data_IF_934994014971
#
_entry.id   IF_934994014971
#
_cell.length_a   1.000
_cell.length_b   1.000
_cell.length_c   1.000
_cell.angle_alpha   90.00
_cell.angle_beta   90.00
_cell.angle_gamma   90.00
#
_symmetry.space_group_name_H-M   'P 1'
#
loop_
_entity.id
_entity.type
_entity.pdbx_description
1 polymer ?
#
# COMPACT_ATOMS: atom_id res chain seq x y z
N UNK A 1 66.50 -12.98 -25.71
CA UNK A 1 65.26 -12.42 -25.82
C UNK A 1 64.34 -12.79 -26.52
N UNK A 2 63.46 -13.32 -25.48
CA UNK A 2 62.16 -14.16 -25.41
C UNK A 2 61.11 -12.99 -26.42
N UNK A 3 60.27 -13.00 -27.60
CA UNK A 3 59.55 -12.59 -27.50
C UNK A 3 58.34 -12.60 -27.52
N UNK A 4 57.38 -12.28 -26.56
CA UNK A 4 56.22 -12.29 -26.19
C UNK A 4 55.08 -12.53 -27.50
N UNK A 5 54.34 -13.24 -27.66
CA UNK A 5 53.64 -13.58 -29.10
C UNK A 5 52.54 -12.89 -28.26
N UNK A 6 52.00 -11.76 -28.77
CA UNK A 6 50.69 -11.19 -28.54
C UNK A 6 49.32 -11.83 -28.74
N UNK A 7 48.69 -11.89 -27.77
CA UNK A 7 47.38 -13.29 -27.91
C UNK A 7 46.71 -12.17 -28.64
N UNK A 8 45.97 -12.62 -29.95
CA UNK A 8 44.41 -12.23 -30.31
C UNK A 8 43.33 -12.59 -29.80
N UNK A 9 42.74 -11.38 -29.47
CA UNK A 9 41.21 -11.90 -28.89
C UNK A 9 40.82 -10.58 -27.79
N UNK A 10 41.38 -9.22 -28.16
CA UNK A 10 41.47 -8.22 -27.24
C UNK A 10 40.33 -6.78 -27.89
N UNK A 11 39.33 -7.55 -29.37
CA UNK A 11 38.73 -6.60 -29.54
C UNK A 11 37.72 -6.50 -28.86
N UNK A 12 37.72 -5.77 -28.15
CA UNK A 12 35.64 -5.28 -27.53
C UNK A 12 35.05 -4.76 -28.40
N UNK A 13 34.23 -5.76 -29.10
CA UNK A 13 33.12 -5.47 -30.13
C UNK A 13 32.18 -4.36 -29.53
N UNK A 14 31.76 -2.82 -30.42
CA UNK A 14 31.09 -2.32 -29.81
C UNK A 14 29.52 -2.85 -29.16
N UNK A 15 29.26 -2.79 -28.06
CA UNK A 15 27.73 -3.49 -27.84
C UNK A 15 26.44 -2.87 -28.31
N UNK A 16 25.18 -3.27 -28.44
CA UNK A 16 24.46 -2.50 -28.68
C UNK A 16 24.17 -1.39 -28.34
N UNK A 17 23.89 -1.40 -27.24
CA UNK A 17 24.23 0.23 -26.25
C UNK A 17 24.98 1.37 -27.06
N UNK A 18 26.39 0.79 -27.25
CA UNK A 18 27.19 1.74 -27.75
C UNK A 18 27.31 1.99 -29.28
N UNK A 19 26.95 1.34 -29.91
CA UNK A 19 25.85 1.34 -31.38
C UNK A 19 24.65 2.71 -31.64
N UNK A 20 23.73 2.54 -30.55
CA UNK A 20 22.82 3.46 -30.43
C UNK A 20 23.60 4.70 -29.94
N UNK A 21 24.15 5.12 -28.95
CA UNK A 21 24.88 6.06 -28.22
C UNK A 21 25.55 6.21 -29.63
N UNK A 22 26.15 5.86 -30.15
CA UNK A 22 27.06 6.57 -30.90
C UNK A 22 26.14 7.48 -32.37
N UNK A 23 25.30 6.57 -32.97
CA UNK A 23 24.14 6.55 -33.88
C UNK A 23 23.61 8.11 -33.61
N UNK A 24 22.93 7.76 -32.07
CA UNK A 24 22.07 9.00 -31.79
C UNK A 24 23.04 10.32 -31.49
N UNK A 25 24.10 10.34 -31.15
CA UNK A 25 25.24 11.26 -30.53
C UNK A 25 25.76 12.26 -31.31
N UNK A 26 25.66 11.45 -32.65
CA UNK A 26 26.44 11.87 -34.33
C UNK A 26 25.05 13.03 -34.56
N UNK A 27 23.60 12.33 -34.91
CA UNK A 27 22.63 12.84 -34.94
C UNK A 27 22.20 14.10 -34.16
N UNK A 28 22.51 13.89 -32.68
CA UNK A 28 22.31 15.11 -31.78
C UNK A 28 23.02 16.46 -32.03
N UNK A 29 24.45 15.62 -32.30
CA UNK A 29 25.40 16.91 -32.53
C UNK A 29 25.16 17.98 -33.93
N UNK A 30 24.39 16.92 -34.82
CA UNK A 30 23.61 17.42 -35.83
C UNK A 30 22.49 18.66 -35.73
N UNK A 31 21.65 17.96 -34.90
CA UNK A 31 20.75 18.67 -34.74
C UNK A 31 20.74 20.00 -33.95
N UNK A 32 22.33 19.88 -32.97
CA UNK A 32 23.07 21.21 -32.63
C UNK A 32 23.06 22.25 -33.66
N UNK A 33 23.83 21.78 -34.87
CA UNK A 33 24.00 22.56 -35.46
C UNK A 33 22.88 23.04 -36.13
N UNK A 34 21.71 22.84 -36.55
CA UNK A 34 20.43 23.07 -37.04
C UNK A 34 19.24 23.91 -36.40
N UNK A 35 19.10 23.77 -34.72
CA UNK A 35 18.56 23.91 -33.71
C UNK A 35 18.82 25.19 -32.92
N UNK A 36 19.65 26.12 -33.42
CA UNK A 36 20.64 27.11 -32.54
C UNK A 36 19.74 28.12 -31.66
N UNK A 37 18.13 28.25 -32.32
CA UNK A 37 17.49 29.21 -32.07
C UNK A 37 16.86 30.04 -32.64
N UNK A 38 17.89 30.40 -33.97
CA UNK A 38 17.44 31.21 -34.78
C UNK A 38 16.53 31.53 -35.56
N UNK A 39 15.39 29.90 -35.47
CA UNK A 39 14.23 29.16 -36.30
C UNK A 39 14.48 29.05 -37.54
N UNK A 40 13.43 28.64 -37.85
CA UNK A 40 14.07 28.08 -39.79
C UNK A 40 12.95 28.83 -40.50
N UNK A 41 14.25 29.57 -41.70
CA UNK A 41 13.52 31.23 -42.20
C UNK A 41 13.29 30.23 -43.91
N UNK A 42 14.22 29.57 -43.78
CA UNK A 42 14.14 28.92 -45.63
C UNK A 42 13.12 27.62 -45.89
N UNK A 43 12.80 27.57 -47.16
CA UNK A 43 11.96 25.67 -47.56
C UNK A 43 13.13 24.69 -47.37
N UNK A 44 14.18 25.06 -47.47
CA UNK A 44 15.49 24.14 -47.32
C UNK A 44 15.94 23.38 -46.38
N UNK A 45 16.04 24.76 -45.12
CA UNK A 45 16.21 24.42 -43.50
C UNK A 45 15.08 23.94 -43.61
N UNK A 46 13.93 23.80 -43.37
CA UNK A 46 12.60 22.99 -43.35
C UNK A 46 12.88 21.79 -43.65
N UNK A 47 13.00 21.40 -44.72
CA UNK A 47 13.27 20.10 -45.34
C UNK A 47 14.41 19.68 -44.59
N UNK A 48 15.57 20.26 -44.24
CA UNK A 48 17.15 19.23 -43.84
C UNK A 48 16.65 18.74 -42.13
N UNK A 49 15.94 19.88 -41.81
CA UNK A 49 15.33 20.00 -40.22
C UNK A 49 14.15 18.44 -40.15
N UNK A 50 13.53 18.13 -41.19
CA UNK A 50 12.36 17.84 -41.54
C UNK A 50 12.92 16.44 -41.51
N UNK A 51 13.95 16.15 -42.22
CA UNK A 51 14.53 14.84 -42.57
C UNK A 51 15.81 14.52 -41.35
N UNK A 52 16.11 15.73 -41.21
CA UNK A 52 17.12 15.01 -39.69
C UNK A 52 16.11 14.62 -38.12
N UNK A 53 14.64 14.98 -38.25
CA UNK A 53 13.85 14.45 -37.10
C UNK A 53 13.16 13.34 -37.66
N UNK A 54 13.17 13.03 -39.03
CA UNK A 54 13.41 11.44 -39.28
C UNK A 54 14.63 10.43 -39.28
N UNK A 55 15.53 10.97 -38.91
CA UNK A 55 16.25 10.01 -38.93
C UNK A 55 16.63 9.81 -37.30
N UNK A 56 16.49 10.95 -36.75
CA UNK A 56 16.47 10.35 -34.92
C UNK A 56 15.29 9.72 -34.55
N UNK A 57 14.10 9.82 -35.16
CA UNK A 57 13.11 8.97 -35.53
C UNK A 57 13.17 7.69 -35.56
N UNK A 58 14.13 7.46 -36.05
CA UNK A 58 14.36 5.96 -36.58
C UNK A 58 15.44 5.56 -35.86
N UNK A 59 16.39 6.41 -35.04
CA UNK A 59 17.88 6.13 -34.53
C UNK A 59 17.19 5.53 -33.21
N UNK A 60 16.08 6.36 -32.70
CA UNK A 60 15.46 6.15 -31.54
C UNK A 60 14.52 4.49 -31.23
N UNK A 61 13.42 3.93 -33.02
CA UNK A 61 13.21 3.16 -32.98
C UNK A 61 14.30 2.20 -32.83
N UNK A 62 15.29 1.91 -33.81
CA UNK A 62 16.38 1.11 -33.55
C UNK A 62 17.14 0.63 -32.51
N UNK A 63 17.34 2.03 -31.49
CA UNK A 63 17.63 1.52 -30.19
C UNK A 63 16.87 0.77 -29.12
N UNK A 64 15.39 1.19 -29.23
CA UNK A 64 14.51 0.12 -28.66
C UNK A 64 14.50 -1.10 -29.09
N UNK A 65 14.65 -1.45 -30.29
CA UNK A 65 14.52 -2.60 -30.85
C UNK A 65 16.29 -3.84 -30.37
N UNK A 66 17.04 -2.47 -30.03
CA UNK A 66 18.56 -2.98 -29.56
C UNK A 66 18.35 -3.75 -28.24
N UNK A 67 17.51 -2.55 -27.51
CA UNK A 67 17.72 -2.78 -26.26
C UNK A 67 16.76 -4.20 -25.86
N UNK A 68 15.20 -4.37 -26.78
CA UNK A 68 14.36 -5.58 -26.22
C UNK A 68 15.11 -6.90 -26.53
N UNK A 69 16.13 -6.76 -27.88
CA UNK A 69 16.73 -7.98 -28.07
C UNK A 69 17.94 -8.55 -27.05
N UNK A 70 18.54 -7.33 -26.51
CA UNK A 70 19.26 -7.49 -24.87
C UNK A 70 18.77 -7.82 -23.91
N UNK A 71 17.56 -7.10 -23.42
CA UNK A 71 16.60 -7.68 -22.47
C UNK A 71 16.09 -9.04 -22.43
N UNK A 72 15.69 -9.20 -23.70
CA UNK A 72 14.60 -10.33 -24.39
C UNK A 72 14.91 -12.18 -23.60
N UNK A 73 16.29 -12.34 -23.03
CA UNK A 73 16.94 -13.64 -22.43
C UNK A 73 16.99 -13.32 -21.04
N UNK A 74 17.05 -12.35 -20.20
CA UNK A 74 16.91 -11.81 -18.98
C UNK A 74 15.86 -11.58 -18.66
N UNK A 75 14.41 -10.94 -18.91
CA UNK A 75 12.91 -11.40 -18.96
C UNK A 75 12.72 -12.97 -19.20
N UNK A 76 12.77 -13.52 -20.29
CA UNK A 76 12.93 -14.97 -20.25
C UNK A 76 13.11 -16.15 -18.87
N UNK A 77 14.33 -15.45 -18.57
CA UNK A 77 14.92 -16.34 -17.29
C UNK A 77 14.40 -15.94 -16.06
N UNK A 78 14.16 -14.15 -16.13
CA UNK A 78 13.59 -14.28 -14.76
C UNK A 78 11.79 -14.61 -15.00
N UNK A 79 10.92 -14.13 -16.04
CA UNK A 79 9.58 -15.46 -15.94
C UNK A 79 9.75 -16.61 -15.69
N UNK A 80 10.89 -17.16 -16.07
CA UNK A 80 10.50 -18.48 -15.70
C UNK A 80 10.67 -18.99 -14.08
N UNK A 81 11.70 -17.78 -13.50
CA UNK A 81 12.13 -17.86 -12.23
C UNK A 81 10.76 -17.77 -11.34
N UNK A 82 10.29 -16.91 -11.76
CA UNK A 82 9.02 -16.32 -11.18
C UNK A 82 8.06 -17.28 -11.41
N UNK A 83 7.80 -17.93 -12.18
CA UNK A 83 6.99 -19.20 -12.43
C UNK A 83 6.93 -19.96 -11.43
N UNK A 84 8.40 -20.56 -11.67
CA UNK A 84 8.31 -21.45 -10.50
C UNK A 84 8.56 -21.42 -8.84
N UNK A 85 8.83 -20.08 -8.62
CA UNK A 85 8.67 -19.69 -7.15
C UNK A 85 7.36 -18.88 -7.19
N UNK A 86 5.97 -18.98 -7.80
CA UNK A 86 5.19 -18.44 -8.06
C UNK A 86 4.19 -19.42 -7.65
N UNK A 87 4.51 -20.51 -8.03
CA UNK A 87 3.99 -22.01 -7.63
C UNK A 87 4.35 -22.38 -5.89
N UNK A 88 4.96 -21.84 -5.31
CA UNK A 88 5.67 -21.76 -4.01
C UNK A 88 5.06 -21.16 -3.53
N UNK A 89 5.68 -20.29 -3.38
CA UNK A 89 4.87 -18.80 -2.70
C UNK A 89 4.22 -17.68 -3.28
N UNK A 90 3.84 -17.64 -4.65
CA UNK A 90 2.71 -16.63 -5.41
C UNK A 90 1.95 -16.09 -4.24
N UNK A 91 1.51 -15.21 -4.27
CA UNK A 91 0.35 -14.61 -3.39
C UNK A 91 -0.27 -13.44 -4.77
N UNK A 92 -1.16 -13.54 -5.55
CA UNK A 92 -1.48 -13.22 -6.35
C UNK A 92 -3.16 -13.61 -6.80
N UNK A 93 -3.70 -12.11 -7.36
CA UNK A 93 -4.86 -12.91 -7.51
C UNK A 93 -5.29 -14.25 -8.65
N UNK A 94 -4.42 -14.71 -9.13
CA UNK A 94 -4.31 -15.60 -10.16
C UNK A 94 -3.57 -17.05 -9.65
N UNK A 95 -2.38 -16.86 -9.11
CA UNK A 95 -1.58 -17.56 -8.07
C UNK A 95 -1.53 -17.82 -6.80
N UNK A 96 -2.35 -18.82 -6.40
CA UNK A 96 -1.86 -18.77 -4.88
C UNK A 96 -0.60 -20.19 -4.98
N UNK A 97 0.34 -20.09 -4.32
CA UNK A 97 1.20 -20.56 -4.38
C UNK A 97 1.27 -21.25 -2.82
N UNK A 98 2.09 -22.96 -2.68
CA UNK A 98 1.73 -23.87 -1.59
C UNK A 98 2.01 -23.55 -0.43
N UNK A 99 2.61 -22.74 -0.21
CA UNK A 99 2.93 -21.78 1.36
C UNK A 99 1.75 -20.97 1.36
N UNK A 100 1.05 -20.70 1.08
CA UNK A 100 0.22 -19.45 1.06
C UNK A 100 -1.55 -20.08 1.70
N UNK A 101 -1.31 -21.12 0.37
CA UNK A 101 -2.51 -21.97 0.57
C UNK A 101 -2.68 -22.52 2.40
N UNK A 102 -1.58 -23.68 2.32
CA UNK A 102 -1.29 -24.34 4.12
C UNK A 102 -1.43 -22.91 4.77
N UNK A 103 -0.50 -21.97 4.79
CA UNK A 103 -0.97 -21.16 5.78
C UNK A 103 -2.16 -20.75 5.82
N UNK A 104 -3.05 -20.09 4.82
CA UNK A 104 -4.70 -19.64 5.15
C UNK A 104 -5.38 -20.76 5.74
N UNK A 105 -4.96 -22.36 5.09
CA UNK A 105 -5.70 -23.62 5.71
C UNK A 105 -5.37 -23.73 7.16
N UNK A 106 -4.44 -23.42 7.80
CA UNK A 106 -3.98 -23.38 9.03
C UNK A 106 -4.74 -22.44 10.04
N UNK A 107 -4.96 -20.99 9.44
CA UNK A 107 -5.26 -20.09 10.10
C UNK A 107 -6.92 -20.53 10.04
N UNK A 108 -7.54 -21.01 9.16
CA UNK A 108 -8.80 -21.58 9.22
C UNK A 108 -9.15 -21.98 9.96
N UNK A 109 -8.37 -23.29 10.12
CA UNK A 109 -8.74 -24.29 11.26
C UNK A 109 -8.24 -23.81 12.82
N UNK A 110 -7.22 -23.05 12.75
CA UNK A 110 -7.21 -22.50 14.18
C UNK A 110 -8.56 -21.16 14.44
N UNK A 111 -8.97 -20.92 13.24
CA UNK A 111 -10.19 -19.38 14.28
C UNK A 111 -11.36 -20.03 14.78
N UNK A 112 -11.93 -21.10 14.51
CA UNK A 112 -12.57 -21.75 15.69
C UNK A 112 -12.54 -21.93 17.04
N UNK A 113 -11.25 -22.46 17.41
CA UNK A 113 -10.55 -22.88 18.59
C UNK A 113 -10.12 -21.43 19.08
N UNK A 114 -9.72 -20.50 18.37
CA UNK A 114 -9.35 -19.36 18.95
C UNK A 114 -10.91 -18.57 19.35
N UNK A 115 -11.81 -18.78 18.52
CA UNK A 115 -13.22 -17.69 18.89
C UNK A 115 -14.11 -18.26 19.85
N UNK A 116 -14.15 -19.62 19.98
CA UNK A 116 -14.57 -20.34 21.39
C UNK A 116 -13.30 -20.17 22.47
N UNK A 117 -12.56 -19.90 22.47
CA UNK A 117 -11.53 -19.66 23.63
C UNK A 117 -11.74 -18.00 24.12
N UNK A 118 -11.57 -16.94 23.20
CA UNK A 118 -12.18 -15.83 23.33
C UNK A 118 -13.79 -15.62 23.84
N UNK A 119 -14.37 -16.38 23.51
CA UNK A 119 -15.50 -16.61 23.65
C UNK A 119 -15.93 -16.65 25.20
N UNK A 120 -14.68 -17.55 25.80
CA UNK A 120 -14.61 -18.23 27.27
C UNK A 120 -13.73 -17.05 27.93
N UNK A 121 -13.18 -16.42 27.72
CA UNK A 121 -12.28 -15.08 28.52
C UNK A 121 -12.72 -13.54 28.49
N UNK A 122 -14.20 -13.71 27.48
CA UNK A 122 -15.25 -12.71 27.31
C UNK A 122 -16.03 -12.79 28.61
N UNK A 123 -16.50 -14.21 28.06
CA UNK A 123 -17.34 -14.63 29.50
C UNK A 123 -16.71 -14.28 31.00
N UNK A 124 -15.67 -14.98 31.37
CA UNK A 124 -14.36 -14.72 32.40
C UNK A 124 -14.65 -13.33 32.83
N UNK A 125 -14.56 -12.28 31.72
CA UNK A 125 -13.76 -10.68 31.86
C UNK A 125 -15.31 -10.30 31.87
N UNK A 126 -16.80 -10.41 31.70
CA UNK A 126 -17.39 -10.03 32.13
C UNK A 126 -18.18 -10.25 33.56
N UNK A 127 -17.82 -11.73 33.72
CA UNK A 127 -18.25 -12.01 35.29
C UNK A 127 -17.27 -11.50 35.99
N UNK A 128 -15.89 -11.08 35.71
CA UNK A 128 -15.40 -10.43 36.72
C UNK A 128 -15.52 -8.34 37.06
N UNK A 129 -16.16 -8.12 35.67
CA UNK A 129 -16.65 -7.30 35.42
C UNK A 129 -17.85 -6.80 36.40
N UNK A 130 -18.35 -7.74 36.21
CA UNK A 130 -19.97 -7.50 37.24
C UNK A 130 -19.97 -7.86 38.91
N UNK A 131 -18.40 -8.62 39.32
CA UNK A 131 -18.15 -8.85 40.80
C UNK A 131 -17.58 -7.65 41.04
N UNK A 132 -16.31 -6.64 39.84
CA UNK A 132 -15.83 -5.71 40.70
C UNK A 132 -17.22 -4.43 40.65
N UNK A 133 -18.07 -4.27 39.98
CA UNK A 133 -19.17 -3.40 39.86
C UNK A 133 -19.70 -3.70 41.25
N UNK A 134 -20.14 -5.19 41.26
CA UNK A 134 -20.83 -5.23 42.75
C UNK A 134 -20.05 -4.87 43.83
N UNK A 135 -18.57 -5.39 44.09
CA UNK A 135 -18.02 -4.74 45.10
C UNK A 135 -17.87 -3.28 45.32
N UNK A 136 -17.79 -2.77 43.92
CA UNK A 136 -17.14 -1.02 44.23
C UNK A 136 -18.66 -0.56 44.71
N UNK A 137 -20.15 -0.77 44.39
CA UNK A 137 -21.44 -0.97 45.12
C UNK A 137 -21.28 -0.85 46.93
N UNK A 138 -20.79 -1.95 46.84
CA UNK A 138 -20.77 -2.23 48.33
C UNK A 138 -19.59 -1.64 49.26
N UNK A 139 -18.41 -1.28 48.25
CA UNK A 139 -17.64 -0.18 49.26
C UNK A 139 -18.25 1.47 49.26
N UNK A 140 -19.16 1.57 48.22
CA UNK A 140 -19.83 2.86 48.31
C UNK A 140 -20.67 2.69 49.04
N UNK A 141 -21.27 1.86 49.05
CA UNK A 141 -23.05 1.70 50.09
C UNK A 141 -22.13 1.84 51.62
N UNK A 142 -21.08 1.47 52.09
CA UNK A 142 -20.61 1.03 53.15
C UNK A 142 -20.19 2.63 53.50
N UNK A 143 -19.29 3.07 52.95
CA UNK A 143 -18.84 4.33 52.99
C UNK A 143 -20.01 5.43 53.32
N UNK A 144 -21.22 5.47 52.62
CA UNK A 144 -22.12 6.69 52.51
C UNK A 144 -22.95 5.88 53.71
N UNK A 145 -22.95 4.30 54.65
CA UNK A 145 -24.02 4.00 55.47
C UNK A 145 -22.81 4.34 56.87
N UNK A 146 -21.33 4.48 56.90
CA UNK A 146 -20.69 4.83 58.04
C UNK A 146 -20.69 6.47 58.38
N UNK A 147 -21.29 6.69 59.56
CA UNK A 147 -21.30 8.21 60.15
C UNK A 147 -19.61 8.40 60.17
N UNK A 148 -19.03 9.64 60.54
CA UNK A 148 -17.92 10.24 60.51
C UNK A 148 -17.20 9.88 61.63
N UNK A 149 -17.90 9.34 63.30
CA UNK A 149 -17.37 8.80 63.88
C UNK A 149 -17.20 7.58 64.97
N UNK A 150 -18.24 6.81 63.78
CA UNK A 150 -17.90 5.46 63.45
C UNK A 150 -16.67 4.88 63.28
N UNK A 151 -15.81 4.32 64.26
CA UNK A 151 -14.68 3.84 63.50
C UNK A 151 -14.50 2.42 62.91
N UNK A 152 -15.55 2.02 63.50
CA UNK A 152 -15.62 0.39 63.13
C UNK A 152 -16.63 0.54 61.58
N UNK A 153 -17.38 1.10 61.53
CA UNK A 153 -18.12 1.31 60.00
C UNK A 153 -16.54 2.02 59.25
N UNK A 154 -15.93 2.79 60.09
CA UNK A 154 -14.67 3.14 58.79
C UNK A 154 -13.88 2.55 58.35
N UNK A 155 -13.69 1.40 59.60
CA UNK A 155 -12.82 0.46 59.32
C UNK A 155 -13.62 -0.86 58.15
N UNK A 156 -14.63 -1.06 58.67
CA UNK A 156 -15.30 -2.19 57.23
C UNK A 156 -15.56 -1.25 55.87
N UNK A 157 -15.31 -0.07 55.72
CA UNK A 157 -15.78 0.78 54.52
C UNK A 157 -14.14 0.75 53.74
N UNK A 158 -13.36 0.60 54.27
CA UNK A 158 -11.62 0.74 53.81
C UNK A 158 -11.82 -0.90 53.52
N UNK A 159 -11.90 -1.72 53.91
CA UNK A 159 -11.89 -3.24 54.06
C UNK A 159 -12.47 -3.73 53.19
N UNK A 160 -13.53 -3.22 53.00
CA UNK A 160 -14.29 -3.46 51.23
C UNK A 160 -14.16 -2.27 50.01
N UNK A 161 -13.43 -0.99 50.43
CA UNK A 161 -12.69 -0.98 49.47
C UNK A 161 -11.63 -1.20 48.73
N UNK A 162 -10.73 -2.16 49.40
CA UNK A 162 -9.71 -2.61 49.39
C UNK A 162 -10.18 -4.08 48.62
N UNK A 163 -11.36 -4.99 49.17
CA UNK A 163 -11.66 -5.69 47.82
C UNK A 163 -12.12 -5.10 46.37
N UNK A 164 -12.56 -4.07 46.57
CA UNK A 164 -13.37 -3.39 44.89
C UNK A 164 -12.18 -3.52 44.39
N UNK A 165 -10.86 -2.11 44.70
CA UNK A 165 -9.60 -2.65 44.16
C UNK A 165 -9.16 -3.67 43.84
N UNK A 166 -9.45 -4.58 44.49
CA UNK A 166 -8.89 -5.83 43.76
C UNK A 166 -9.46 -6.17 42.95
N UNK A 167 -10.76 -6.55 42.97
CA UNK A 167 -11.91 -7.05 41.99
C UNK A 167 -11.89 -6.03 40.48
N UNK A 168 -11.58 -4.88 40.84
CA UNK A 168 -11.44 -3.82 39.64
C UNK A 168 -9.72 -4.39 38.98
N UNK A 169 -9.30 -4.66 39.80
CA UNK A 169 -7.53 -5.13 39.22
C UNK A 169 -7.87 -6.46 38.35
N UNK A 170 -8.54 -7.63 39.07
CA UNK A 170 -8.77 -8.95 38.50
C UNK A 170 -9.29 -8.25 36.67
N UNK A 171 -10.49 -8.15 36.75
CA UNK A 171 -11.33 -7.32 35.82
C UNK A 171 -10.80 -6.96 34.92
N UNK A 172 -9.71 -5.92 34.91
CA UNK A 172 -8.58 -5.33 34.18
C UNK A 172 -7.65 -6.51 33.74
N UNK A 173 -7.68 -7.00 34.48
CA UNK A 173 -6.30 -8.33 33.35
C UNK A 173 -7.11 -9.63 32.93
N UNK A 174 -8.39 -9.67 33.54
CA UNK A 174 -8.98 -10.70 32.64
C UNK A 174 -9.31 -9.94 31.05
N UNK A 175 -9.75 -8.38 31.15
CA UNK A 175 -9.86 -7.66 29.84
C UNK A 175 -8.60 -7.88 28.84
N UNK A 176 -7.61 -7.95 29.16
CA UNK A 176 -6.99 -7.97 28.29
C UNK A 176 -5.96 -9.62 28.11
N UNK A 177 -6.78 -9.92 28.85
CA UNK A 177 -6.72 -11.62 28.38
C UNK A 177 -7.59 -12.27 27.09
N UNK A 178 -6.30 -11.84 26.46
CA UNK A 178 -6.89 -12.19 24.37
C UNK A 178 -6.48 -13.90 24.06
N UNK A 179 -7.28 -14.61 23.66
CA UNK A 179 -7.04 -15.67 23.07
C UNK A 179 -5.61 -16.00 21.97
N UNK A 180 -5.15 -16.52 22.27
CA UNK A 180 -3.40 -16.71 21.63
C UNK A 180 -2.87 -18.15 21.58
N UNK A 181 -2.99 -19.01 20.06
CA UNK A 181 -2.73 -20.13 19.88
C UNK A 181 -1.07 -19.64 19.88
N UNK A 182 -0.50 -20.70 21.37
CA UNK A 182 1.61 -20.37 21.13
C UNK A 182 2.14 -21.90 20.76
N UNK A 183 3.00 -21.69 20.50
CA UNK A 183 3.46 -23.22 19.36
C UNK A 183 4.79 -22.67 18.81
N UNK A 184 4.97 -21.88 18.01
CA UNK A 184 6.17 -21.35 17.09
C UNK A 184 6.42 -20.18 17.87
N UNK A 185 7.72 -19.55 17.22
CA UNK A 185 8.55 -18.15 17.45
C UNK A 185 7.20 -16.90 17.74
N UNK A 186 5.77 -16.55 17.11
CA UNK A 186 5.02 -16.11 16.74
C UNK A 186 4.00 -16.64 17.37
N UNK A 187 3.03 -15.70 18.30
CA UNK A 187 1.56 -16.68 18.68
C UNK A 187 0.52 -16.35 17.48
N UNK A 188 -0.62 -16.96 17.13
CA UNK A 188 -1.62 -16.58 16.47
C UNK A 188 -3.04 -16.33 16.99
N UNK A 189 -3.29 -14.74 16.71
CA UNK A 189 -3.86 -14.52 17.51
C UNK A 189 -5.09 -14.02 16.43
N UNK A 190 -6.44 -13.83 17.09
CA UNK A 190 -7.43 -13.19 16.17
C UNK A 190 -6.97 -12.01 15.59
N UNK A 191 -7.37 -10.95 14.61
CA UNK A 191 -7.63 -10.30 14.15
C UNK A 191 -9.08 -9.60 13.71
N UNK A 192 -9.23 -8.03 15.01
CA UNK A 192 -10.48 -7.30 14.50
C UNK A 192 -10.48 -7.11 13.19
N UNK A 193 -11.24 -7.17 11.64
CA UNK A 193 -11.62 -6.08 10.92
C UNK A 193 -12.86 -5.43 10.69
N UNK A 194 -12.70 -4.07 10.09
CA UNK A 194 -13.77 -3.68 9.84
C UNK A 194 -14.18 -3.25 8.90
N UNK A 195 -15.29 -4.10 8.25
CA UNK A 195 -16.17 -3.74 6.87
C UNK A 195 -16.98 -2.94 7.14
N UNK A 196 -16.95 -1.34 5.88
CA UNK A 196 -18.06 -0.93 6.12
C UNK A 196 -18.91 -0.81 5.72
N UNK A 197 -19.93 -0.69 5.49
CA UNK A 197 -21.38 -0.68 4.46
C UNK A 197 -21.76 0.38 4.64
N UNK A 198 -22.41 0.85 2.99
CA UNK A 198 -22.82 2.22 3.19
C UNK A 198 -24.32 2.01 2.10
N UNK A 199 -25.21 2.21 3.82
CA UNK A 199 -26.44 1.58 3.77
C UNK A 199 -27.24 3.32 3.32
N UNK A 200 -26.86 4.62 3.70
CA UNK A 200 -27.24 5.86 3.32
C UNK A 200 -26.03 6.93 2.16
N UNK A 201 -25.97 6.54 1.53
CA UNK A 201 -25.06 7.48 0.04
C UNK A 201 -25.22 8.90 0.71
N UNK A 202 -26.19 9.17 0.36
CA UNK A 202 -26.38 10.86 0.53
C UNK A 202 -25.58 11.40 1.94
N UNK A 203 -26.66 10.29 3.45
CA UNK A 203 -26.03 10.59 4.56
C UNK A 203 -24.39 10.89 4.55
N UNK A 204 -23.56 9.58 3.95
CA UNK A 204 -21.96 10.01 3.99
C UNK A 204 -21.66 10.63 2.72
N UNK A 205 -22.10 11.30 1.45
CA UNK A 205 -21.75 12.47 0.87
C UNK A 205 -22.12 13.95 1.88
N UNK A 206 -23.10 13.91 2.35
CA UNK A 206 -23.11 15.14 3.09
C UNK A 206 -22.11 14.99 4.57
N UNK A 207 -22.52 13.95 4.91
CA UNK A 207 -20.67 14.43 5.98
C UNK A 207 -19.33 14.26 5.83
N UNK A 208 -19.03 13.54 4.40
CA UNK A 208 -18.00 14.14 3.50
C UNK A 208 -17.77 16.24 3.58
N UNK A 209 -19.14 16.02 2.45
CA UNK A 209 -19.03 17.47 2.19
C UNK A 209 -18.66 18.79 3.51
N UNK A 210 -19.45 18.16 5.26
CA UNK A 210 -19.01 18.89 6.14
C UNK A 210 -17.58 18.37 6.48
N UNK A 211 -17.47 17.43 6.65
CA UNK A 211 -16.41 17.09 7.57
C UNK A 211 -14.51 16.82 6.73
N UNK A 212 -14.90 16.74 5.65
CA UNK A 212 -13.78 16.71 4.64
C UNK A 212 -13.49 16.69 3.09
N UNK A 213 -14.09 18.34 3.20
CA UNK A 213 -14.76 18.95 1.90
C UNK A 213 -13.32 18.94 0.65
N UNK A 214 -12.13 18.66 1.02
CA UNK A 214 -10.88 18.92 0.30
C UNK A 214 -10.76 17.36 -0.58
N UNK A 215 -11.51 16.61 0.34
CA UNK A 215 -11.71 14.75 -0.10
C UNK A 215 -12.29 14.99 -1.64
N UNK A 216 -13.55 15.02 -1.11
CA UNK A 216 -14.91 15.39 -1.95
C UNK A 216 -14.35 16.41 -3.25
N UNK A 217 -13.95 17.54 -3.05
CA UNK A 217 -12.92 18.31 -3.91
C UNK A 217 -12.19 17.62 -5.29
N UNK A 218 -11.58 16.90 -4.20
CA UNK A 218 -10.36 16.00 -5.14
C UNK A 218 -11.04 15.39 -6.00
N UNK A 219 -11.67 14.11 -5.58
CA UNK A 219 -13.30 13.27 -6.24
C UNK A 219 -13.79 14.05 -7.29
N UNK A 220 -14.54 14.96 -7.09
CA UNK A 220 -14.88 15.81 -7.84
C UNK A 220 -13.98 16.10 -9.45
N UNK A 221 -12.94 16.91 -9.10
CA UNK A 221 -11.94 17.18 -10.16
C UNK A 221 -11.69 16.15 -10.90
N UNK A 222 -11.32 15.14 -10.39
CA UNK A 222 -10.65 13.64 -11.17
C UNK A 222 -11.60 13.41 -11.86
N UNK A 223 -12.98 13.21 -11.70
CA UNK A 223 -14.09 12.64 -12.48
C UNK A 223 -14.58 13.92 -13.37
N UNK A 224 -14.49 15.27 -13.63
CA UNK A 224 -14.60 16.74 -14.02
C UNK A 224 -13.41 15.71 -15.52
N UNK A 225 -12.16 15.68 -15.12
CA UNK A 225 -10.81 15.65 -16.00
C UNK A 225 -11.56 14.45 -16.73
N UNK A 226 -11.89 13.00 -15.90
CA UNK A 226 -12.37 12.47 -17.38
C UNK A 226 -13.54 12.51 -17.88
N UNK A 227 -14.55 13.56 -17.72
CA UNK A 227 -15.52 13.70 -18.47
C UNK A 227 -14.92 14.45 -20.16
N UNK A 228 -14.35 15.47 -19.55
CA UNK A 228 -13.14 16.32 -20.65
C UNK A 228 -12.50 15.68 -21.25
N UNK A 229 -11.57 14.48 -21.21
CA UNK A 229 -11.15 13.81 -21.85
C UNK A 229 -11.92 12.92 -23.02
N UNK A 230 -13.45 12.32 -22.34
CA UNK A 230 -13.99 11.47 -23.21
C UNK A 230 -15.25 12.45 -24.20
N UNK A 231 -14.33 14.37 -24.17
CA UNK A 231 -15.12 14.91 -24.72
C UNK A 231 -16.27 15.69 -24.18
N UNK A 232 -17.16 15.12 -23.48
CA UNK A 232 -18.10 15.89 -22.37
C UNK A 232 -17.60 16.95 -21.74
N UNK A 233 -18.07 17.86 -22.54
CA UNK A 233 -17.79 19.90 -21.59
C UNK A 233 -18.60 20.75 -21.41
N UNK A 234 -19.85 19.89 -20.84
CA UNK A 234 -20.83 20.58 -20.76
C UNK A 234 -21.74 20.94 -19.17
N UNK A 235 -20.30 19.55 -18.63
CA UNK A 235 -20.66 20.19 -17.01
C UNK A 235 -20.88 21.24 -16.08
N UNK A 236 -22.18 21.60 -15.69
CA UNK A 236 -22.28 22.74 -15.15
C UNK A 236 -21.11 23.05 -13.93
N UNK A 237 -21.12 24.25 -13.85
CA UNK A 237 -20.32 24.95 -12.47
C UNK A 237 -18.85 24.65 -12.94
N UNK A 238 -18.46 24.48 -14.21
CA UNK A 238 -17.16 24.31 -14.51
C UNK A 238 -16.69 24.86 -15.96
N UNK A 239 -15.46 25.93 -15.98
CA UNK A 239 -14.89 26.36 -17.04
C UNK A 239 -13.88 25.11 -17.82
N UNK A 240 -14.01 25.48 -19.02
CA UNK A 240 -13.16 24.73 -20.40
C UNK A 240 -11.96 25.68 -20.81
N UNK A 241 -11.21 25.49 -21.21
CA UNK A 241 -10.02 26.22 -21.37
C UNK A 241 -9.38 25.78 -22.94
N UNK A 242 -9.00 25.57 -24.15
CA UNK A 242 -9.13 25.29 -25.48
C UNK A 242 -6.73 25.72 -25.80
N UNK A 243 -6.58 25.15 -25.58
CA UNK A 243 -4.82 25.19 -26.12
C UNK A 243 -4.20 24.50 -27.44
N UNK A 244 -3.64 24.86 -28.48
CA UNK A 244 -3.35 24.10 -29.63
C UNK A 244 -1.85 24.09 -29.42
N UNK A 245 -0.99 22.34 -29.24
CA UNK A 245 0.25 22.20 -28.91
C UNK A 245 0.56 21.55 -30.28
N UNK A 246 1.96 21.33 -30.76
CA UNK A 246 2.35 20.70 -31.86
C UNK A 246 2.73 18.75 -31.35
N UNK A 247 2.30 18.11 -32.43
CA UNK A 247 2.14 16.57 -31.97
C UNK A 247 3.34 15.88 -32.37
#
# INVERSE_FOLDING_TARGET
>A
MTAALATIGHNNPPTPFDLSATEIGDLFAEAQNWLDGSGVTTEAEATAVSKLLDLLRQAEKRADERRKQEAEPHDTAKAEIQTRYGALIGNTKSVKGKTVLAMECCKRALAPWLAAEEAKKQAEAIAARKTAEEAAERARAAFQAAPVDDLAGRIEAERLAGEAKQAEALAKDADKDKAAARGGARAVTLRTVYRPEITDRRAVLNWFAENRPDHLTGMLRTAVESLCAASVRTVPGVTYHEERVAR
#
